data_IF_144513792278
#
_entry.id   IF_144513792278
#
_cell.length_a   1.000
_cell.length_b   1.000
_cell.length_c   1.000
_cell.angle_alpha   90.00
_cell.angle_beta   90.00
_cell.angle_gamma   90.00
#
_symmetry.space_group_name_H-M   'P 1'
#
loop_
_entity.id
_entity.type
_entity.pdbx_description
1 polymer ?
#
# COMPACT_ATOMS: atom_id res chain seq x y z
N UNK A 1 6.15 18.00 2.09
CA UNK A 1 5.54 17.33 1.62
C UNK A 1 6.13 16.15 1.77
N UNK A 2 5.15 14.89 2.84
CA UNK A 2 5.71 13.93 3.22
C UNK A 2 5.15 12.75 2.17
N UNK A 3 5.45 11.64 1.85
CA UNK A 3 5.41 10.12 0.81
C UNK A 3 5.38 9.02 2.31
N UNK A 4 4.39 8.03 1.91
CA UNK A 4 4.44 7.03 2.90
C UNK A 4 4.89 6.57 1.95
N UNK A 5 6.16 5.29 2.93
CA UNK A 5 6.32 3.95 1.91
C UNK A 5 6.22 2.83 2.39
N UNK A 6 5.23 1.98 1.85
CA UNK A 6 4.54 0.85 2.06
C UNK A 6 4.98 0.13 1.85
N UNK A 7 5.58 -1.07 2.24
CA UNK A 7 6.70 -2.31 1.56
C UNK A 7 5.02 -3.57 2.28
N UNK A 8 4.80 -4.43 1.05
CA UNK A 8 4.41 -5.66 1.16
C UNK A 8 2.91 -5.02 1.40
N UNK A 9 2.84 -3.91 0.64
CA UNK A 9 1.21 -3.11 0.31
C UNK A 9 0.35 -3.94 -0.63
N UNK A 10 0.46 -4.75 -1.46
CA UNK A 10 -0.37 -5.47 -1.90
C UNK A 10 -0.88 -6.58 -1.54
N UNK A 11 -0.07 -7.10 0.05
CA UNK A 11 -0.52 -8.19 0.93
C UNK A 11 -2.19 -8.07 1.72
N UNK A 12 -2.31 -8.73 2.74
CA UNK A 12 -3.62 -8.21 3.12
C UNK A 12 -3.35 -6.80 4.13
N UNK A 13 -2.89 -6.60 4.94
CA UNK A 13 -2.51 -6.14 5.70
C UNK A 13 -2.19 -4.35 5.51
N UNK A 14 -1.48 -5.05 4.44
CA UNK A 14 -0.43 -4.08 3.38
C UNK A 14 -1.38 -3.06 2.80
N UNK A 15 -2.37 -3.71 1.96
CA UNK A 15 -3.64 -3.49 1.21
C UNK A 15 -4.64 -2.53 1.88
N UNK A 16 -4.74 -2.56 3.09
CA UNK A 16 -6.09 -2.04 3.79
C UNK A 16 -5.09 -0.45 4.53
N UNK A 17 -4.28 -0.73 5.19
CA UNK A 17 -3.22 0.57 5.50
C UNK A 17 -2.78 1.44 3.89
N UNK A 18 -2.55 0.62 3.29
CA UNK A 18 -2.58 1.67 1.95
C UNK A 18 -3.73 2.75 1.61
N UNK A 19 -5.04 1.77 1.12
CA UNK A 19 -6.20 2.45 1.03
C UNK A 19 -6.77 3.38 2.43
N UNK A 20 -6.34 3.28 3.63
CA UNK A 20 -6.77 4.03 4.90
C UNK A 20 -5.40 5.17 4.24
N UNK A 21 -4.61 5.34 4.28
CA UNK A 21 -3.39 6.56 4.04
C UNK A 21 -4.02 7.40 2.82
N UNK A 22 -4.53 6.54 2.14
CA UNK A 22 -4.81 7.45 0.45
C UNK A 22 -6.48 7.93 0.97
N UNK A 23 -6.76 7.22 1.54
CA UNK A 23 -8.64 7.77 1.98
C UNK A 23 -8.20 9.59 3.04
N UNK A 24 -7.24 9.24 3.72
CA UNK A 24 -6.68 9.94 4.72
C UNK A 24 -5.93 11.51 3.50
N UNK A 25 -5.57 11.26 2.49
CA UNK A 25 -4.89 12.15 1.37
C UNK A 25 -3.47 12.21 1.24
N UNK A 26 -3.09 11.42 1.60
CA UNK A 26 -1.35 11.30 2.29
C UNK A 26 -1.39 10.47 0.72
N UNK A 27 0.12 10.60 -0.07
CA UNK A 27 0.79 10.48 -1.04
C UNK A 27 1.58 8.79 -0.50
N UNK A 28 1.13 7.90 -1.35
CA UNK A 28 2.06 6.45 -0.67
C UNK A 28 2.22 6.12 -1.50
N UNK A 29 3.94 5.62 -1.50
CA UNK A 29 4.57 4.68 -2.65
C UNK A 29 4.17 3.43 -1.85
N UNK A 30 3.97 2.19 -2.84
CA UNK A 30 3.97 0.74 -2.57
C UNK A 30 5.21 0.04 -2.76
N UNK A 31 5.87 -0.84 -2.50
CA UNK A 31 6.85 -1.96 -2.69
C UNK A 31 6.46 -3.20 -2.12
N UNK A 32 6.53 -3.69 -3.22
CA UNK A 32 6.13 -5.40 -3.26
C UNK A 32 6.16 -5.85 -4.40
N UNK A 33 6.38 -7.39 -4.29
CA UNK A 33 7.49 -7.88 -5.11
C UNK A 33 6.36 -9.30 -5.57
N UNK A 34 5.10 -8.72 -4.86
CA UNK A 34 3.97 -10.21 -5.24
C UNK A 34 3.85 -11.38 -5.18
N UNK A 35 4.99 -12.08 -4.21
CA UNK A 35 4.65 -13.27 -4.10
C UNK A 35 3.14 -13.98 -3.65
N UNK A 36 3.06 -13.44 -2.43
CA UNK A 36 1.44 -13.56 -2.47
C UNK A 36 0.30 -12.53 -2.37
N UNK A 37 0.73 -11.56 -2.78
CA UNK A 37 -0.42 -10.28 -3.28
C UNK A 37 -0.79 -9.86 -3.98
N UNK A 38 -1.64 -9.25 -4.73
CA UNK A 38 -2.28 -9.05 -5.98
C UNK A 38 -2.25 -7.65 -6.50
N UNK A 39 -2.01 -7.07 -7.67
CA UNK A 39 -1.74 -5.70 -8.01
C UNK A 39 -3.07 -5.38 -8.25
N UNK A 40 -4.45 -5.83 -8.28
CA UNK A 40 -5.57 -5.47 -8.03
C UNK A 40 -5.95 -5.40 -6.29
N UNK A 41 -5.30 -5.50 -5.33
CA UNK A 41 -5.56 -5.43 -4.02
C UNK A 41 -5.45 -4.03 -3.35
N UNK A 42 -4.99 -3.23 -4.39
CA UNK A 42 -4.66 -1.84 -4.05
C UNK A 42 -5.35 -0.89 -5.37
#
# INVERSE_FOLDING_TARGET
>A
MTIYSVTGGAGFIGSHLTERLLRDGHQVRVIDNLLTGKRAAI
#
